data_IF_722962241169
#
_entry.id   IF_722962241169
#
_cell.length_a   1.000
_cell.length_b   1.000
_cell.length_c   1.000
_cell.angle_alpha   90.00
_cell.angle_beta   90.00
_cell.angle_gamma   90.00
#
_symmetry.space_group_name_H-M   'P 1'
#
loop_
_entity.id
_entity.type
_entity.pdbx_description
1 polymer ?
#
# COMPACT_ATOMS: atom_id res chain seq x y z
N UNK A 1 2.27 9.89 10.73
CA UNK A 1 2.20 9.27 9.46
C UNK A 1 1.91 7.91 9.08
N UNK A 2 2.78 6.95 9.66
CA UNK A 2 2.41 5.27 9.53
C UNK A 2 1.38 4.73 9.77
N UNK A 3 1.15 5.42 11.57
CA UNK A 3 -0.04 4.82 12.51
C UNK A 3 -1.14 5.46 11.69
N UNK A 4 -1.50 6.35 11.12
CA UNK A 4 -2.73 6.98 10.80
C UNK A 4 -3.30 6.38 9.11
N UNK A 5 -2.03 5.84 8.24
CA UNK A 5 -1.93 4.98 7.49
C UNK A 5 -2.91 3.59 7.71
N UNK A 6 -1.91 3.00 8.32
CA UNK A 6 -2.25 1.62 8.56
C UNK A 6 -3.28 1.59 9.62
N UNK A 7 -3.85 2.75 10.08
CA UNK A 7 -5.65 2.51 10.59
C UNK A 7 -6.22 2.90 9.83
N UNK A 8 -6.42 3.62 8.69
CA UNK A 8 -6.68 3.66 7.80
C UNK A 8 -7.32 2.53 6.77
N UNK A 9 -6.32 1.76 6.42
CA UNK A 9 -6.30 0.31 6.30
C UNK A 9 -7.14 -0.63 6.24
N UNK A 10 -7.07 -0.60 7.94
CA UNK A 10 -8.06 -1.76 8.74
C UNK A 10 -8.80 -1.19 9.18
N UNK A 11 -9.47 -0.17 8.75
CA UNK A 11 -11.04 0.69 8.44
C UNK A 11 -11.63 0.53 7.13
N UNK A 12 -10.77 0.55 6.21
CA UNK A 12 -11.56 -0.34 4.57
C UNK A 12 -11.70 -1.15 4.55
N UNK A 13 -10.26 -2.24 4.83
CA UNK A 13 -10.38 -3.63 4.63
C UNK A 13 -10.94 -4.16 5.76
N UNK A 14 -12.00 -5.57 5.53
CA UNK A 14 -12.22 -6.19 6.16
C UNK A 14 -11.61 -7.61 6.45
N UNK A 15 -11.02 -8.67 5.24
CA UNK A 15 -10.55 -9.30 4.98
C UNK A 15 -9.15 -9.43 4.49
N UNK A 16 -8.72 -8.78 3.96
CA UNK A 16 -7.91 -8.78 3.09
C UNK A 16 -6.16 -8.07 3.88
N UNK A 17 -5.52 -8.45 3.89
CA UNK A 17 -4.20 -8.73 3.81
C UNK A 17 -3.12 -7.37 4.23
N UNK A 18 -3.91 -6.05 3.03
CA UNK A 18 -3.45 -4.93 3.18
C UNK A 18 -3.70 -4.26 4.65
N UNK A 19 -4.78 -4.59 5.51
CA UNK A 19 -5.02 -4.21 6.86
C UNK A 19 -4.06 -4.60 7.76
N UNK A 20 -3.70 -5.46 7.86
CA UNK A 20 -2.10 -6.04 8.40
C UNK A 20 -0.64 -5.09 7.88
N UNK A 21 -0.22 -4.46 9.44
CA UNK A 21 1.11 -3.76 9.17
C UNK A 21 1.95 -4.52 8.91
N UNK A 22 2.80 -4.21 7.83
CA UNK A 22 4.17 -5.53 7.12
C UNK A 22 4.82 -5.66 8.13
N UNK A 23 5.56 -4.04 9.24
CA UNK A 23 6.18 -4.41 9.91
C UNK A 23 5.65 -5.42 11.29
N UNK A 24 4.73 -5.64 10.84
CA UNK A 24 3.94 -6.52 12.67
C UNK A 24 3.96 -5.63 13.80
N UNK A 25 3.69 -6.12 15.00
CA UNK A 25 3.37 -5.34 15.99
C UNK A 25 4.27 -5.95 17.17
N UNK A 26 4.28 -5.44 18.38
CA UNK A 26 5.80 -5.91 19.42
C UNK A 26 5.28 -7.07 19.88
N UNK A 27 4.13 -7.43 19.96
CA UNK A 27 3.21 -8.55 20.31
C UNK A 27 3.81 -9.83 18.82
N UNK A 28 3.20 -9.40 17.90
CA UNK A 28 3.48 -10.56 16.43
C UNK A 28 4.70 -10.71 16.63
N UNK A 29 5.55 -9.75 16.83
CA UNK A 29 7.49 -10.00 16.71
C UNK A 29 7.75 -10.44 17.85
N UNK A 30 7.50 -10.80 18.59
CA UNK A 30 7.75 -11.33 20.32
C UNK A 30 7.74 -12.71 20.01
N UNK A 31 6.63 -13.01 18.88
CA UNK A 31 6.40 -14.57 18.89
C UNK A 31 7.20 -15.04 17.88
N UNK A 32 8.11 -14.76 17.13
CA UNK A 32 8.55 -15.07 16.24
C UNK A 32 10.04 -15.59 16.40
N UNK A 33 10.28 -16.94 15.86
CA UNK A 33 11.14 -17.71 16.34
C UNK A 33 12.07 -18.51 15.02
N UNK A 34 13.45 -18.66 15.84
CA UNK A 34 14.50 -19.29 14.56
C UNK A 34 13.41 -20.07 13.89
N UNK A 35 12.97 -20.95 14.35
CA UNK A 35 12.02 -21.99 13.54
C UNK A 35 11.11 -21.46 12.47
N UNK A 36 10.23 -20.19 13.11
CA UNK A 36 9.33 -19.77 12.17
C UNK A 36 10.11 -18.85 11.12
N UNK A 37 11.12 -18.28 11.21
CA UNK A 37 12.09 -17.75 9.75
C UNK A 37 12.87 -18.95 9.26
N UNK A 38 12.89 -19.97 9.21
CA UNK A 38 13.41 -21.39 8.95
C UNK A 38 12.52 -22.07 7.91
N UNK A 39 11.05 -22.11 8.71
CA UNK A 39 10.40 -22.49 8.05
C UNK A 39 9.70 -21.62 7.09
N UNK A 40 9.39 -20.07 6.83
CA UNK A 40 8.86 -19.15 5.82
C UNK A 40 10.24 -18.97 4.98
N UNK A 41 11.57 -19.73 5.42
CA UNK A 41 12.30 -19.54 4.06
C UNK A 41 12.25 -20.63 3.34
N UNK A 42 12.27 -21.86 3.93
CA UNK A 42 11.68 -22.90 3.39
C UNK A 42 10.66 -23.08 2.09
N UNK A 43 9.75 -22.20 2.95
CA UNK A 43 8.45 -21.94 2.06
C UNK A 43 8.61 -20.90 0.67
N UNK A 44 9.10 -20.05 0.78
CA UNK A 44 9.18 -19.14 0.42
C UNK A 44 10.87 -18.91 -0.59
N UNK A 45 11.57 -19.17 -0.47
CA UNK A 45 12.57 -19.19 -1.19
C UNK A 45 13.20 -20.15 -1.53
N UNK A 46 12.57 -19.97 -2.87
CA UNK A 46 12.73 -21.45 -3.90
C UNK A 46 13.05 -21.38 -5.04
N UNK A 47 13.74 -21.42 -5.65
CA UNK A 47 14.37 -20.85 -7.56
C UNK A 47 13.05 -20.53 -8.15
N UNK A 48 12.02 -21.38 -8.07
CA UNK A 48 10.70 -21.21 -8.35
C UNK A 48 9.79 -19.68 -8.37
N UNK A 49 9.78 -19.44 -7.17
CA UNK A 49 9.27 -18.61 -6.70
C UNK A 49 10.11 -17.18 -6.62
N UNK A 50 10.84 -17.00 -7.03
CA UNK A 50 12.20 -15.86 -7.39
C UNK A 50 12.73 -15.65 -8.28
N UNK A 51 12.71 -14.27 -8.84
CA UNK A 51 13.32 -13.41 -10.17
C UNK A 51 14.89 -12.70 -9.83
N UNK A 52 15.62 -13.34 -10.40
CA UNK A 52 16.92 -12.54 -10.16
C UNK A 52 17.19 -11.35 -11.31
N UNK A 53 17.20 -9.82 -10.60
CA UNK A 53 17.69 -8.95 -11.44
C UNK A 53 18.75 -8.54 -11.25
N UNK A 54 19.68 -8.37 -12.38
CA UNK A 54 20.95 -7.46 -12.06
C UNK A 54 21.14 -6.57 -12.68
N UNK A 55 21.14 -4.98 -12.36
CA UNK A 55 21.36 -3.98 -13.07
C UNK A 55 23.04 -3.18 -12.93
N UNK A 56 23.54 -2.65 -13.54
CA UNK A 56 24.86 -1.81 -14.00
C UNK A 56 25.43 -2.50 -15.07
N UNK A 57 26.92 -2.36 -14.91
CA UNK A 57 27.68 -2.25 -16.17
C UNK A 57 28.48 -3.75 -15.79
N UNK A 58 27.73 -4.39 -16.38
CA UNK A 58 27.91 -5.89 -16.34
C UNK A 58 27.40 -6.61 -18.21
N UNK A 59 28.05 -7.74 -18.54
CA UNK A 59 28.04 -8.20 -19.30
C UNK A 59 26.71 -9.27 -19.27
N UNK A 60 25.39 -8.87 -20.22
CA UNK A 60 24.24 -9.85 -19.50
C UNK A 60 24.39 -11.19 -19.75
N UNK A 61 25.23 -11.94 -20.68
CA UNK A 61 25.46 -12.96 -21.12
C UNK A 61 26.59 -13.95 -19.98
N UNK A 62 27.69 -13.13 -19.90
CA UNK A 62 28.34 -14.17 -18.61
C UNK A 62 27.56 -13.63 -17.28
N UNK A 63 26.65 -12.74 -16.77
CA UNK A 63 25.53 -12.91 -15.86
C UNK A 63 25.01 -14.22 -15.86
N UNK A 64 23.82 -14.19 -16.42
CA UNK A 64 23.05 -15.59 -17.08
C UNK A 64 23.95 -16.68 -16.80
N UNK A 65 25.06 -16.90 -17.20
CA UNK A 65 26.23 -17.78 -16.98
C UNK A 65 26.39 -18.60 -15.79
N UNK A 66 27.27 -17.24 -14.75
CA UNK A 66 27.30 -17.35 -13.58
C UNK A 66 25.95 -17.95 -12.76
N UNK A 67 25.11 -17.01 -13.06
CA UNK A 67 24.15 -17.47 -12.20
C UNK A 67 23.34 -18.94 -12.83
N UNK A 68 23.55 -19.54 -13.68
CA UNK A 68 22.85 -21.00 -14.45
C UNK A 68 24.07 -22.08 -13.42
N UNK A 69 25.41 -21.39 -12.63
CA UNK A 69 26.35 -22.29 -12.16
C UNK A 69 26.59 -22.13 -11.03
N UNK A 70 25.88 -21.17 -10.31
CA UNK A 70 26.13 -21.11 -9.06
C UNK A 70 24.29 -20.84 -8.47
N UNK A 71 23.25 -20.65 -9.02
CA UNK A 71 22.23 -21.23 -8.52
C UNK A 71 21.84 -22.74 -8.72
N UNK A 72 20.84 -22.75 -7.73
CA UNK A 72 19.88 -24.23 -7.46
C UNK A 72 19.12 -24.05 -8.56
N UNK A 73 19.31 -25.63 -9.39
CA UNK A 73 18.37 -25.25 -10.41
C UNK A 73 16.88 -24.99 -9.96
N UNK A 74 15.93 -24.91 -11.11
CA UNK A 74 14.57 -24.25 -10.99
C UNK A 74 14.05 -25.70 -10.27
N UNK A 75 13.10 -25.22 -9.38
CA UNK A 75 12.54 -26.22 -8.60
C UNK A 75 11.71 -26.00 -7.50
N UNK A 76 10.63 -26.19 -6.85
CA UNK A 76 9.92 -25.84 -5.58
C UNK A 76 8.47 -25.11 -6.02
N UNK A 77 7.62 -25.39 -5.32
CA UNK A 77 6.04 -24.98 -5.76
C UNK A 77 6.54 -23.43 -6.19
N UNK A 78 5.28 -22.70 -7.25
CA UNK A 78 5.25 -21.62 -7.69
C UNK A 78 4.24 -21.65 -6.52
N UNK A 79 4.06 -20.77 -5.55
CA UNK A 79 3.26 -20.11 -4.46
C UNK A 79 1.94 -19.27 -4.80
N UNK A 80 0.95 -19.96 -5.22
CA UNK A 80 -0.24 -18.74 -5.59
C UNK A 80 -1.17 -18.28 -4.48
N UNK A 81 -1.36 -16.94 -4.36
CA UNK A 81 -1.54 -16.14 -3.56
C UNK A 81 -2.89 -16.31 -2.80
N UNK A 82 -3.70 -16.24 -2.40
CA UNK A 82 -4.91 -16.18 -1.87
C UNK A 82 -5.52 -15.18 -1.01
N UNK A 83 -6.42 -14.03 -1.80
CA UNK A 83 -6.34 -12.78 -0.70
C UNK A 83 -7.20 -13.18 -0.32
N UNK A 84 -8.13 -14.22 -0.80
CA UNK A 84 -9.74 -14.56 -0.10
C UNK A 84 -10.38 -13.02 -0.68
N UNK A 85 -11.76 -13.14 -0.15
CA UNK A 85 -13.19 -12.70 -0.88
C UNK A 85 -13.23 -11.02 0.09
N UNK A 86 -13.33 -10.42 -0.52
CA UNK A 86 -12.80 -9.12 0.26
C UNK A 86 -14.42 -8.45 -0.29
N UNK A 87 -15.29 -8.15 1.04
CA UNK A 87 -16.80 -7.03 0.98
C UNK A 87 -16.67 -5.54 0.49
N UNK A 88 -17.52 -5.04 -0.31
CA UNK A 88 -17.38 -4.08 -0.78
C UNK A 88 -17.29 -2.92 0.39
N UNK A 89 -18.32 -3.15 1.10
CA UNK A 89 -18.78 -2.29 2.16
C UNK A 89 -16.79 -2.34 3.00
N UNK A 90 -16.92 -0.93 3.49
CA UNK A 90 -15.78 -0.86 4.82
C UNK A 90 -15.68 -1.80 6.16
N UNK A 91 -14.80 -1.57 6.87
CA UNK A 91 -14.75 -2.40 8.18
C UNK A 91 -15.51 -1.30 9.06
N UNK A 92 -15.11 -0.37 8.93
CA UNK A 92 -14.83 0.75 9.92
C UNK A 92 -15.20 2.30 9.30
N UNK A 93 -16.46 2.77 9.58
CA UNK A 93 -16.67 4.48 8.66
C UNK A 93 -15.82 5.49 9.22
N UNK A 94 -15.25 5.69 10.54
CA UNK A 94 -14.52 6.17 11.18
C UNK A 94 -13.83 5.20 12.41
N UNK A 95 -12.73 6.02 13.15
CA UNK A 95 -11.80 5.78 13.16
C UNK A 95 -10.50 6.53 14.38
N UNK A 96 -10.76 7.11 15.50
CA UNK A 96 -9.71 8.05 16.01
C UNK A 96 -8.69 7.60 17.00
N UNK A 97 -7.83 7.77 16.87
CA UNK A 97 -6.60 7.70 17.79
C UNK A 97 -6.54 9.02 18.34
N UNK A 98 -5.89 8.85 19.96
CA UNK A 98 -5.26 9.84 20.68
C UNK A 98 -3.72 9.59 20.45
N UNK A 99 -2.95 10.68 20.51
CA UNK A 99 -1.43 10.52 20.07
C UNK A 99 -0.86 12.56 20.46
N UNK A 100 0.32 11.78 21.14
CA UNK A 100 1.03 13.45 21.24
C UNK A 100 1.41 13.25 19.76
N UNK A 101 0.78 14.57 19.41
CA UNK A 101 1.68 15.38 17.72
C UNK A 101 1.40 16.46 17.81
N UNK A 102 1.97 17.60 17.28
CA UNK A 102 1.98 18.69 16.79
C UNK A 102 0.59 19.06 15.96
N UNK A 103 -0.30 18.62 15.43
CA UNK A 103 -1.29 18.95 14.78
C UNK A 103 -2.24 18.07 14.43
N UNK A 104 -3.52 17.85 14.70
CA UNK A 104 -4.15 16.98 14.37
C UNK A 104 -4.24 16.64 12.32
N UNK A 105 -4.01 15.14 12.63
CA UNK A 105 -3.80 14.36 11.48
C UNK A 105 -5.08 13.86 11.33
N UNK A 106 -5.21 13.39 9.68
CA UNK A 106 -6.92 12.93 8.91
C UNK A 106 -6.31 12.51 7.77
N UNK A 107 -7.25 11.06 7.38
CA UNK A 107 -6.92 10.29 6.22
C UNK A 107 -8.43 10.04 6.01
N UNK A 108 -8.92 10.32 4.67
CA UNK A 108 -9.90 9.94 4.18
C UNK A 108 -9.62 9.15 2.95
N UNK A 109 -10.24 7.33 3.17
CA UNK A 109 -9.94 6.77 2.24
C UNK A 109 -11.30 6.05 1.20
N UNK A 110 -10.92 5.55 0.31
CA UNK A 110 -11.90 5.34 -0.32
C UNK A 110 -11.94 3.81 -1.37
N UNK A 111 -12.43 3.18 -1.09
CA UNK A 111 -12.29 1.64 -1.65
C UNK A 111 -12.57 2.04 -3.19
N UNK A 112 -11.57 1.53 -3.98
CA UNK A 112 -11.86 1.33 -5.90
C UNK A 112 -11.91 -0.18 -6.00
N UNK A 113 -12.75 -0.23 -7.35
CA UNK A 113 -12.05 -1.97 -7.83
C UNK A 113 -10.46 -2.07 -8.05
N UNK A 114 -10.32 -3.06 -7.83
CA UNK A 114 -9.14 -3.21 -8.43
C UNK A 114 -9.07 -3.70 -9.20
N UNK A 115 -8.16 -3.50 -10.58
CA UNK A 115 -8.55 -4.34 -11.89
C UNK A 115 -7.23 -5.58 -11.78
N UNK A 116 -7.44 -6.58 -13.12
CA UNK A 116 -6.67 -7.46 -13.37
C UNK A 116 -5.37 -7.41 -13.65
N UNK A 117 -4.56 -8.46 -13.28
CA UNK A 117 -3.66 -8.19 -13.89
C UNK A 117 -2.92 -8.49 -14.90
N UNK A 118 -1.83 -7.48 -15.10
CA UNK A 118 -1.19 -7.46 -16.79
C UNK A 118 -1.28 -5.97 -16.92
N UNK A 119 -2.16 -5.68 -17.94
CA UNK A 119 -1.90 -4.34 -19.02
C UNK A 119 -3.17 -3.24 -18.28
N UNK A 120 -3.98 -4.23 -18.10
CA UNK A 120 -5.11 -3.35 -16.88
C UNK A 120 -5.05 -3.21 -15.95
N UNK A 121 -4.18 -3.57 -15.07
CA UNK A 121 -3.08 -2.86 -13.81
C UNK A 121 -2.52 -2.12 -14.15
N UNK A 122 -1.54 -2.22 -14.95
CA UNK A 122 -0.74 -0.85 -15.11
C UNK A 122 -1.45 0.28 -15.63
N UNK A 123 -2.48 0.08 -16.39
CA UNK A 123 -3.45 1.77 -17.46
C UNK A 123 -4.68 2.05 -16.03
N UNK A 124 -4.95 1.03 -15.02
CA UNK A 124 -5.67 1.68 -14.02
C UNK A 124 -4.76 2.63 -12.79
N UNK A 125 -3.44 1.85 -12.36
CA UNK A 125 -2.21 2.51 -11.44
C UNK A 125 -2.26 3.95 -12.34
N UNK A 126 -2.09 4.11 -13.50
CA UNK A 126 -1.76 5.41 -14.50
C UNK A 126 -3.03 6.20 -14.11
N UNK A 127 -3.99 5.75 -14.40
CA UNK A 127 -5.00 6.70 -14.88
C UNK A 127 -5.89 7.03 -12.98
N UNK A 128 -5.40 6.11 -12.40
CA UNK A 128 -5.48 6.46 -10.69
C UNK A 128 -4.79 7.70 -9.78
N UNK A 129 -3.48 7.16 -10.07
CA UNK A 129 -2.70 8.45 -9.89
C UNK A 129 -2.83 9.59 -10.90
N UNK A 130 -3.14 9.65 -12.14
CA UNK A 130 -3.59 10.89 -12.63
C UNK A 130 -4.45 11.19 -11.92
N UNK A 131 -5.48 10.56 -11.93
CA UNK A 131 -7.00 11.36 -11.18
C UNK A 131 -6.83 11.84 -9.89
N UNK A 132 -6.14 11.27 -8.80
CA UNK A 132 -5.47 11.73 -8.15
C UNK A 132 -4.67 12.94 -7.56
N UNK A 133 -4.21 13.68 -8.72
CA UNK A 133 -3.24 14.47 -9.05
C UNK A 133 -4.41 15.67 -9.35
N UNK A 134 -5.34 15.43 -10.60
CA UNK A 134 -6.24 16.29 -11.10
C UNK A 134 -7.22 16.70 -9.70
N UNK A 135 -7.72 15.91 -8.97
CA UNK A 135 -8.79 15.75 -7.65
C UNK A 135 -8.09 16.63 -6.80
N UNK A 136 -7.01 16.47 -6.44
CA UNK A 136 -6.10 16.58 -4.93
C UNK A 136 -5.34 17.03 -4.77
N UNK A 137 -4.30 17.09 -6.10
CA UNK A 137 -3.23 18.51 -5.95
C UNK A 137 -3.07 19.57 -6.27
N UNK A 138 -2.27 19.93 -5.67
CA UNK A 138 -1.94 21.74 -5.43
C UNK A 138 -2.69 22.46 -6.23
N UNK A 139 -2.65 22.07 -7.62
CA UNK A 139 -3.38 23.23 -8.69
C UNK A 139 -4.91 22.86 -8.73
N UNK A 140 -5.70 21.47 -8.23
CA UNK A 140 -7.05 21.30 -8.06
C UNK A 140 -7.59 22.59 -7.26
N UNK A 141 -8.65 22.48 -7.83
CA UNK A 141 -9.84 23.42 -7.54
C UNK A 141 -9.79 23.38 -5.85
N UNK A 142 -10.12 22.30 -5.10
CA UNK A 142 -10.29 21.80 -4.22
C UNK A 142 -9.60 21.81 -2.93
N UNK A 143 -7.57 21.79 -3.53
CA UNK A 143 -6.94 22.25 -2.81
C UNK A 143 -7.46 23.52 -2.68
N UNK A 144 -6.78 24.72 -3.89
CA UNK A 144 -7.21 25.95 -3.42
C UNK A 144 -8.25 26.66 -2.71
N UNK A 145 -9.26 26.11 -2.82
CA UNK A 145 -10.18 26.54 -2.23
C UNK A 145 -10.05 26.11 -0.84
N UNK A 146 -9.58 25.30 -0.34
CA UNK A 146 -9.25 24.43 1.36
C UNK A 146 -8.59 25.48 1.72
N UNK A 147 -7.28 25.54 0.75
CA UNK A 147 -6.00 26.47 1.49
C UNK A 147 -6.29 27.77 1.73
N UNK A 148 -7.25 28.20 0.41
CA UNK A 148 -7.39 29.74 1.00
C UNK A 148 -8.43 29.95 2.44
N UNK A 149 -9.14 28.87 2.52
CA UNK A 149 -9.99 28.79 3.88
C UNK A 149 -8.88 28.20 5.30
N UNK A 150 -7.82 28.27 5.15
CA UNK A 150 -6.87 27.62 6.23
C UNK A 150 -7.35 26.30 6.77
N UNK A 151 -8.35 25.55 6.13
CA UNK A 151 -8.50 24.14 6.47
C UNK A 151 -7.55 23.24 5.91
N UNK A 152 -6.40 23.24 5.28
CA UNK A 152 -5.75 22.83 5.21
C UNK A 152 -4.15 23.52 4.97
N UNK A 153 -3.44 22.84 4.79
CA UNK A 153 -1.99 23.20 4.79
C UNK A 153 -0.70 22.48 3.78
N UNK A 154 0.51 22.41 3.27
CA UNK A 154 1.33 21.94 2.39
C UNK A 154 0.83 20.32 2.66
N UNK A 155 1.30 20.09 3.86
CA UNK A 155 0.97 18.82 4.38
C UNK A 155 0.18 17.52 3.77
N UNK A 156 -1.46 18.61 2.60
CA UNK A 156 -2.52 17.74 2.24
C UNK A 156 -2.08 17.45 1.13
N UNK A 157 -2.50 16.10 0.76
CA UNK A 157 -2.35 15.39 -0.52
C UNK A 157 -2.97 14.28 -0.40
N UNK A 158 -2.86 13.36 -1.80
CA UNK A 158 -3.78 11.97 -1.88
C UNK A 158 -3.20 11.33 -2.54
N UNK A 159 -3.02 9.91 -3.13
CA UNK A 159 -3.17 9.36 -3.63
C UNK A 159 -3.73 7.71 -4.00
N UNK A 160 -3.46 7.24 -5.31
CA UNK A 160 -4.29 5.95 -5.52
C UNK A 160 -3.26 4.85 -5.14
N UNK A 161 -3.71 3.84 -4.97
CA UNK A 161 -2.92 3.00 -4.66
C UNK A 161 -3.43 1.68 -4.93
N UNK A 162 -2.80 0.56 -5.61
CA UNK A 162 -3.56 -0.72 -6.11
C UNK A 162 -2.84 -1.79 -5.98
N UNK A 163 -3.14 -2.89 -5.10
CA UNK A 163 -2.80 -3.96 -4.61
C UNK A 163 -3.27 -5.47 -5.34
N UNK A 164 -2.71 -6.27 -5.90
CA UNK A 164 -3.52 -7.24 -6.09
C UNK A 164 -5.09 -7.53 -5.03
N UNK A 165 -5.56 -7.66 -5.89
CA UNK A 165 -7.31 -8.04 -4.93
C UNK A 165 -7.67 -6.44 -4.47
N UNK A 166 -7.08 -5.72 -4.38
CA UNK A 166 -7.32 -4.45 -3.60
C UNK A 166 -7.03 -3.16 -4.45
N UNK A 167 -7.72 -1.94 -4.57
CA UNK A 167 -7.54 -0.44 -4.90
C UNK A 167 -8.25 0.04 -3.49
N UNK A 168 -7.57 1.39 -3.62
CA UNK A 168 -8.10 2.67 -2.78
C UNK A 168 -7.41 4.01 -3.31
N UNK A 169 -8.27 5.13 -2.98
CA UNK A 169 -7.73 6.02 -3.42
C UNK A 169 -8.31 6.74 -1.74
N UNK A 170 -6.91 8.24 -1.22
CA UNK A 170 -6.77 8.21 0.31
C UNK A 170 -6.51 9.62 -0.19
N UNK A 171 -6.73 10.49 0.40
CA UNK A 171 -6.71 12.19 0.78
C UNK A 171 -6.27 12.70 2.23
N UNK A 172 -5.51 13.31 2.68
CA UNK A 172 -5.13 13.75 4.20
C UNK A 172 -4.50 14.50 4.73
N UNK A 173 -4.48 14.93 5.33
CA UNK A 173 -2.79 15.95 6.18
C UNK A 173 -3.24 16.03 7.61
N UNK A 174 -2.30 17.41 7.78
CA UNK A 174 -3.08 18.40 8.86
C UNK A 174 -4.33 18.75 8.46
N UNK A 175 -5.43 18.89 9.57
CA UNK A 175 -6.46 20.12 9.46
C UNK A 175 -6.76 20.35 11.32
N UNK A 176 -6.78 21.23 11.14
CA UNK A 176 -7.96 21.38 12.91
C UNK A 176 -9.04 21.21 12.92
N UNK A 177 -10.10 21.01 11.15
CA UNK A 177 -10.87 20.66 11.09
C UNK A 177 -10.93 19.67 9.71
N UNK A 178 -10.97 18.70 10.59
CA UNK A 178 -10.71 17.39 9.38
C UNK A 178 -11.94 17.04 9.16
N UNK A 179 -13.57 17.07 9.95
CA UNK A 179 -14.53 17.04 9.33
C UNK A 179 -15.07 17.91 8.23
N UNK A 180 -14.71 19.07 8.48
CA UNK A 180 -15.04 19.92 7.43
C UNK A 180 -14.02 19.73 5.87
N UNK A 181 -12.98 19.21 5.72
CA UNK A 181 -12.17 18.66 5.08
C UNK A 181 -13.02 17.63 4.28
N UNK A 182 -13.47 16.73 4.86
CA UNK A 182 -13.53 15.35 4.60
C UNK A 182 -14.71 15.22 4.04
N UNK A 183 -15.74 16.16 4.17
CA UNK A 183 -16.92 16.25 3.34
C UNK A 183 -16.57 17.52 2.14
N UNK A 184 -16.30 18.06 2.16
CA UNK A 184 -15.55 18.99 0.76
C UNK A 184 -15.27 17.76 -0.05
N UNK A 185 -13.97 16.55 0.57
CA UNK A 185 -13.30 15.88 -0.35
C UNK A 185 -14.91 14.73 -1.19
#
# INVERSE_FOLDING_TARGET
DWQIYTRMLRALYQNHAARTSIAGTVESISHITAKTLYDCHKAFYTPANMILTVVGDVDPIHMADLANRVLPKLSGPVIERDYGAEPEGVAEKETVMEMEVSSPQFLAGFKCAPAAEGDAYMRATILGDMASDILLGESSPLYQRLYEQGLINPSFGGAYEMMPGVAYLYAGGDSKDAGTVTDAI
#
